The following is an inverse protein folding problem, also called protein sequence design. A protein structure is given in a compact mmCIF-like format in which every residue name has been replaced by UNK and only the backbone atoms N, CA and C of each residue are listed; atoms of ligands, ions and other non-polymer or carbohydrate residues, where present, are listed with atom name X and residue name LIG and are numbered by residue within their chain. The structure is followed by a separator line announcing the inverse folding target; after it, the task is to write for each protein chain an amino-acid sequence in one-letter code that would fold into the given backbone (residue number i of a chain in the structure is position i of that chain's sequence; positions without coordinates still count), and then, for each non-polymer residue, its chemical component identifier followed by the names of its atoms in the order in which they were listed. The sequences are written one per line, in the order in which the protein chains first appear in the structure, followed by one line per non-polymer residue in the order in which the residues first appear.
data_IF_473513098451
#
_entry.id   IF_473513098451
#
_cell.length_a   1.000
_cell.length_b   1.000
_cell.length_c   1.000
_cell.angle_alpha   90.00
_cell.angle_beta   90.00
_cell.angle_gamma   90.00
#
_symmetry.space_group_name_H-M   'P 1'
#
loop_
_entity.id
_entity.type
_entity.pdbx_description
1 polymer ?
#
# COMPACT_ATOMS: atom_id res chain seq x y z
N UNK A 1 -71.17 -65.91 39.42
CA UNK A 1 -72.28 -66.85 38.21
C UNK A 1 -73.11 -65.69 37.90
N UNK A 2 -73.44 -65.62 36.28
CA UNK A 2 -74.53 -65.31 35.48
C UNK A 2 -75.30 -64.05 36.61
N UNK A 3 -75.87 -63.10 35.83
CA UNK A 3 -76.30 -62.89 34.20
C UNK A 3 -77.29 -61.33 34.38
N UNK A 4 -77.32 -60.12 33.18
CA UNK A 4 -76.77 -60.32 32.30
C UNK A 4 -77.11 -58.77 31.76
N UNK A 5 -76.27 -57.81 30.26
CA UNK A 5 -76.32 -56.77 30.15
C UNK A 5 -77.56 -55.66 29.21
N UNK A 6 -77.48 -54.68 29.59
CA UNK A 6 -78.12 -53.72 28.32
C UNK A 6 -77.26 -52.48 28.68
N UNK A 7 -76.98 -52.05 26.98
CA UNK A 7 -76.67 -50.97 26.34
C UNK A 7 -77.27 -49.65 26.56
N UNK A 8 -76.59 -48.12 26.85
CA UNK A 8 -76.96 -47.61 26.61
C UNK A 8 -75.87 -46.16 26.63
N UNK A 9 -75.77 -45.54 24.76
CA UNK A 9 -74.73 -44.72 24.38
C UNK A 9 -73.97 -43.72 24.92
N UNK A 10 -72.75 -43.40 24.47
CA UNK A 10 -72.06 -42.57 24.87
C UNK A 10 -72.40 -41.05 24.28
N UNK A 11 -72.24 -40.08 25.45
CA UNK A 11 -72.11 -38.27 24.73
C UNK A 11 -71.37 -37.63 25.61
N UNK A 12 -70.00 -37.86 25.52
CA UNK A 12 -69.23 -36.86 26.11
C UNK A 12 -68.90 -35.24 25.08
N UNK A 13 -69.88 -34.67 25.32
CA UNK A 13 -69.85 -33.58 24.48
C UNK A 13 -68.86 -32.32 24.63
N UNK A 14 -67.55 -32.51 24.19
CA UNK A 14 -66.69 -31.82 24.74
C UNK A 14 -66.94 -30.89 23.79
N UNK A 15 -67.08 -29.55 24.24
CA UNK A 15 -67.20 -28.47 23.41
C UNK A 15 -65.04 -27.84 22.96
N UNK A 16 -65.73 -28.22 21.08
CA UNK A 16 -63.88 -28.21 20.71
C UNK A 16 -64.57 -26.80 20.54
N UNK A 17 -63.32 -25.55 21.06
CA UNK A 17 -63.44 -24.23 21.19
C UNK A 17 -62.30 -24.13 19.46
N UNK A 18 -62.82 -24.16 17.99
CA UNK A 18 -61.94 -23.71 17.36
C UNK A 18 -61.99 -22.57 16.70
N UNK A 19 -60.78 -22.07 17.58
CA UNK A 19 -60.17 -20.78 16.81
C UNK A 19 -59.70 -21.01 15.60
N UNK A 20 -60.56 -20.12 14.76
CA UNK A 20 -60.13 -20.03 13.51
C UNK A 20 -59.09 -18.96 13.13
N UNK A 21 -57.74 -19.28 13.66
CA UNK A 21 -56.50 -18.83 13.40
C UNK A 21 -56.33 -19.08 11.57
N UNK A 22 -56.60 -18.39 10.92
CA UNK A 22 -56.29 -18.55 9.17
C UNK A 22 -54.60 -17.68 9.47
N UNK A 23 -53.43 -18.64 9.74
CA UNK A 23 -51.98 -18.32 9.42
C UNK A 23 -52.12 -17.67 7.70
N UNK A 24 -52.43 -16.92 7.09
CA UNK A 24 -52.36 -16.27 5.63
C UNK A 24 -50.73 -16.29 6.28
N UNK A 25 -50.11 -17.06 5.84
CA UNK A 25 -48.69 -16.82 5.26
C UNK A 25 -48.55 -15.87 3.63
N UNK A 26 -48.50 -14.64 3.92
CA UNK A 26 -47.76 -13.57 2.82
C UNK A 26 -46.28 -13.70 3.35
N UNK A 27 -45.84 -14.31 1.69
CA UNK A 27 -44.88 -14.33 1.10
C UNK A 27 -44.30 -13.19 0.65
N UNK A 28 -43.65 -12.42 2.25
CA UNK A 28 -42.81 -10.96 2.14
C UNK A 28 -41.43 -11.80 1.31
N UNK A 29 -41.31 -11.21 0.19
CA UNK A 29 -39.93 -10.94 -0.27
C UNK A 29 -39.28 -9.22 -0.03
N UNK A 30 -37.59 -9.03 -0.07
CA UNK A 30 -37.22 -7.67 0.11
C UNK A 30 -37.46 -7.35 -1.57
N UNK A 31 -37.11 -7.79 -1.85
CA UNK A 31 -37.56 -7.61 -3.71
C UNK A 31 -38.92 -7.34 -4.04
N UNK A 32 -39.73 -7.34 -3.25
CA UNK A 32 -40.99 -6.69 -3.59
C UNK A 32 -40.79 -5.06 -3.07
N UNK A 33 -40.10 -4.79 -2.06
CA UNK A 33 -40.10 -3.46 -1.58
C UNK A 33 -39.10 -2.84 -2.10
N UNK A 34 -37.99 -3.26 -2.38
CA UNK A 34 -36.53 -2.96 -3.15
C UNK A 34 -36.89 -1.99 -4.04
N UNK A 35 -35.92 -0.78 -4.61
CA UNK A 35 -36.57 0.08 -5.73
C UNK A 35 -34.98 0.98 -6.14
N UNK A 36 -34.54 1.16 -7.09
CA UNK A 36 -33.26 1.98 -7.66
C UNK A 36 -33.74 2.90 -7.39
N UNK A 37 -34.94 3.58 -7.41
CA UNK A 37 -35.52 4.59 -7.27
C UNK A 37 -36.02 5.17 -5.45
N UNK A 38 -35.16 5.43 -5.26
CA UNK A 38 -35.29 5.83 -3.65
C UNK A 38 -36.41 6.60 -2.92
N UNK A 39 -37.59 7.24 -4.11
CA UNK A 39 -38.71 7.45 -4.04
C UNK A 39 -39.56 6.90 -3.52
N UNK A 40 -39.75 5.67 -4.53
CA UNK A 40 -40.49 4.26 -4.60
C UNK A 40 -40.12 3.73 -3.10
N UNK A 41 -38.65 3.46 -3.29
CA UNK A 41 -38.37 2.45 -2.10
C UNK A 41 -38.48 3.44 -0.57
N UNK A 42 -38.44 4.04 -0.01
CA UNK A 42 -38.90 5.02 0.75
C UNK A 42 -40.52 4.80 1.44
N UNK A 43 -41.50 5.05 -0.18
CA UNK A 43 -42.72 4.62 -0.15
C UNK A 43 -43.20 3.12 0.80
N UNK A 44 -42.55 2.37 -0.49
CA UNK A 44 -42.65 0.87 -0.14
C UNK A 44 -42.45 0.50 1.34
N UNK A 45 -41.53 1.14 2.11
CA UNK A 45 -41.01 1.15 3.46
C UNK A 45 -42.31 1.69 4.17
N UNK A 46 -42.99 3.32 3.71
CA UNK A 46 -44.07 3.30 4.53
C UNK A 46 -44.77 2.74 4.28
N UNK A 47 -45.59 2.09 3.47
CA UNK A 47 -46.77 1.48 3.38
C UNK A 47 -46.43 0.16 3.76
N UNK A 48 -45.54 -0.71 4.38
CA UNK A 48 -45.16 -1.61 5.14
C UNK A 48 -45.36 -1.18 6.93
N UNK A 49 -45.58 -0.21 7.03
CA UNK A 49 -45.28 0.57 8.49
C UNK A 49 -43.76 0.55 9.10
N UNK A 50 -42.93 0.68 8.32
CA UNK A 50 -41.73 1.05 8.88
C UNK A 50 -41.33 2.25 9.60
N UNK A 51 -40.71 1.75 10.18
CA UNK A 51 -40.77 3.52 11.53
C UNK A 51 -39.39 4.43 10.35
N UNK A 52 -40.07 5.55 10.41
CA UNK A 52 -39.35 6.59 9.98
C UNK A 52 -38.02 6.87 10.26
N UNK A 53 -37.37 6.69 11.48
CA UNK A 53 -35.97 6.69 11.62
C UNK A 53 -35.23 5.37 11.01
N UNK A 54 -36.06 4.15 11.20
CA UNK A 54 -35.66 2.83 10.08
C UNK A 54 -35.39 2.91 8.85
N UNK A 55 -36.46 4.01 8.28
CA UNK A 55 -36.24 4.13 6.75
C UNK A 55 -35.30 5.37 6.77
N UNK A 56 -35.06 6.48 7.32
CA UNK A 56 -33.97 7.12 7.22
C UNK A 56 -32.48 6.11 7.58
N UNK A 57 -32.28 5.44 8.23
CA UNK A 57 -30.94 4.89 8.40
C UNK A 57 -30.84 4.01 6.92
N UNK A 58 -31.91 3.15 7.08
CA UNK A 58 -31.43 2.80 5.73
C UNK A 58 -31.56 3.12 4.49
N UNK A 59 -32.13 4.62 4.42
CA UNK A 59 -32.04 5.22 2.92
C UNK A 59 -30.50 5.85 2.71
N UNK A 60 -29.98 6.16 3.97
CA UNK A 60 -28.47 6.59 4.29
C UNK A 60 -27.78 5.87 4.64
N UNK A 61 -28.06 4.61 4.49
CA UNK A 61 -27.11 3.35 4.03
C UNK A 61 -26.53 3.02 2.96
N UNK A 62 -27.96 2.79 2.29
CA UNK A 62 -27.59 2.43 0.71
C UNK A 62 -27.62 3.79 0.01
N UNK A 63 -27.66 4.41 0.40
CA UNK A 63 -27.05 6.29 -0.93
C UNK A 63 -25.88 6.25 -0.38
N UNK A 64 -25.17 5.94 0.87
CA UNK A 64 -23.19 5.98 1.45
C UNK A 64 -22.94 5.09 0.72
N UNK A 65 -23.76 3.48 0.37
CA UNK A 65 -23.08 2.45 -0.13
C UNK A 65 -23.20 2.85 -2.07
N UNK A 66 -24.06 3.34 -2.59
CA UNK A 66 -23.54 4.02 -4.14
C UNK A 66 -22.91 4.57 -4.37
N UNK A 67 -22.87 6.12 -3.50
CA UNK A 67 -22.01 6.78 -3.14
C UNK A 67 -20.12 6.18 -2.65
N UNK A 68 -20.14 5.45 -2.10
CA UNK A 68 -18.93 4.40 -2.24
C UNK A 68 -18.81 3.93 -3.45
N UNK A 69 -18.87 3.28 -3.99
CA UNK A 69 -19.17 2.64 -4.56
C UNK A 69 -18.48 3.44 -6.44
N UNK A 70 -19.17 4.76 -6.57
CA UNK A 70 -19.20 6.17 -7.54
C UNK A 70 -17.51 6.02 -7.34
N UNK A 71 -17.42 6.51 -5.91
CA UNK A 71 -16.17 7.09 -5.45
C UNK A 71 -14.99 6.13 -6.17
N UNK A 72 -15.06 4.69 -5.76
CA UNK A 72 -14.23 3.73 -6.05
C UNK A 72 -14.31 3.47 -7.35
N UNK A 73 -14.79 4.13 -8.09
CA UNK A 73 -15.02 3.89 -9.48
C UNK A 73 -14.79 5.40 -10.26
N UNK A 74 -15.04 6.66 -9.74
CA UNK A 74 -14.79 8.06 -10.65
C UNK A 74 -13.78 8.54 -9.78
N UNK A 75 -13.31 8.66 -8.58
CA UNK A 75 -11.95 9.00 -8.28
C UNK A 75 -10.70 8.26 -9.01
N UNK A 76 -9.55 8.86 -9.62
CA UNK A 76 -8.61 8.26 -9.63
C UNK A 76 -7.74 8.56 -8.55
N UNK A 77 -7.36 7.23 -7.58
CA UNK A 77 -6.25 7.89 -6.66
C UNK A 77 -4.46 7.70 -7.01
N UNK A 78 -4.07 8.27 -5.67
CA UNK A 78 -2.52 7.90 -6.02
C UNK A 78 -2.39 6.32 -6.11
N UNK A 79 -2.59 5.54 -5.31
CA UNK A 79 -2.75 4.29 -5.08
C UNK A 79 -2.87 3.14 -6.64
N UNK A 80 -4.13 4.01 -7.42
CA UNK A 80 -3.63 3.89 -8.89
C UNK A 80 -2.41 3.94 -9.83
N UNK A 81 -1.63 5.14 -9.30
CA UNK A 81 -0.45 4.82 -9.46
C UNK A 81 1.00 4.15 -9.67
N UNK A 82 0.67 2.71 -8.99
CA UNK A 82 1.11 1.69 -8.22
C UNK A 82 3.06 1.81 -8.73
N UNK A 83 3.08 2.27 -10.09
CA UNK A 83 4.51 2.31 -10.87
C UNK A 83 4.72 3.42 -10.38
N UNK A 84 4.33 4.49 -9.80
CA UNK A 84 5.46 5.93 -9.37
C UNK A 84 5.60 5.68 -7.93
N UNK A 85 7.58 6.24 -7.81
CA UNK A 85 7.57 6.14 -6.65
C UNK A 85 7.16 7.69 -5.80
N UNK A 86 6.33 8.56 -6.91
CA UNK A 86 6.01 9.94 -6.01
C UNK A 86 4.57 10.05 -6.88
N UNK A 87 3.61 9.88 -6.41
CA UNK A 87 2.33 10.05 -7.13
C UNK A 87 2.28 11.50 -7.71
N UNK A 88 1.65 12.17 -8.65
CA UNK A 88 1.28 13.14 -9.09
C UNK A 88 0.61 13.82 -8.19
N UNK A 89 0.83 15.13 -8.36
CA UNK A 89 0.85 16.54 -7.46
C UNK A 89 -0.81 16.90 -7.98
N UNK A 90 -0.84 16.48 -9.09
CA UNK A 90 -2.60 16.99 -10.04
C UNK A 90 -3.23 15.78 -9.80
N UNK A 91 -3.10 14.48 -9.41
CA UNK A 91 -3.84 13.64 -9.19
C UNK A 91 -4.19 13.63 -7.88
N UNK A 92 -3.49 14.15 -7.06
CA UNK A 92 -3.89 13.85 -5.64
C UNK A 92 -5.06 15.56 -5.75
N UNK A 93 -4.82 16.72 -6.16
CA UNK A 93 -5.64 17.19 -6.77
C UNK A 93 -7.25 17.12 -7.06
N UNK A 94 -7.24 16.75 -7.83
CA UNK A 94 -8.21 15.84 -8.85
C UNK A 94 -9.12 14.89 -8.26
N UNK A 95 -8.26 14.20 -7.07
CA UNK A 95 -9.04 13.25 -6.36
C UNK A 95 -9.63 13.96 -5.53
N UNK A 96 -9.20 14.96 -4.56
CA UNK A 96 -9.76 15.64 -3.51
C UNK A 96 -11.14 16.72 -4.06
N UNK A 97 -10.55 17.19 -5.26
CA UNK A 97 -12.35 17.77 -5.79
C UNK A 97 -13.07 16.90 -6.54
N UNK A 98 -13.09 15.73 -7.00
CA UNK A 98 -13.97 14.61 -7.39
C UNK A 98 -14.54 14.17 -6.18
N UNK A 99 -14.05 13.69 -5.16
CA UNK A 99 -14.36 13.36 -3.47
C UNK A 99 -15.29 14.24 -2.63
N UNK A 100 -15.06 15.92 -3.27
CA UNK A 100 -16.22 16.76 -2.74
C UNK A 100 -16.98 17.18 -3.03
N UNK A 101 -16.90 17.11 -4.76
CA UNK A 101 -17.90 17.00 -5.39
C UNK A 101 -19.34 15.98 -5.08
N UNK A 102 -18.13 14.68 -5.58
CA UNK A 102 -19.41 13.73 -5.07
C UNK A 102 -20.07 13.31 -3.56
N UNK A 103 -19.62 14.28 -2.38
CA UNK A 103 -20.42 14.48 -1.45
C UNK A 103 -21.13 15.60 -1.50
N UNK A 104 -20.95 16.39 -2.44
CA UNK A 104 -21.81 17.36 -2.41
C UNK A 104 -23.26 16.56 -2.94
N UNK A 105 -22.89 15.82 -3.96
CA UNK A 105 -24.35 15.16 -4.74
C UNK A 105 -24.63 13.97 -3.81
N UNK A 106 -23.92 13.58 -3.05
CA UNK A 106 -24.79 12.89 -1.85
C UNK A 106 -25.51 13.64 -0.91
N UNK A 107 -25.01 14.37 -0.22
CA UNK A 107 -25.73 15.32 0.55
C UNK A 107 -26.93 16.23 0.25
N UNK A 108 -26.89 16.47 -1.36
CA UNK A 108 -27.97 17.02 -1.54
C UNK A 108 -28.94 15.90 -2.32
N UNK A 109 -28.66 14.79 -2.58
CA UNK A 109 -29.64 13.97 -2.78
C UNK A 109 -30.74 13.32 -0.78
N UNK A 110 -29.70 13.14 -0.12
CA UNK A 110 -30.14 12.31 1.05
C UNK A 110 -31.28 13.79 1.53
N UNK A 111 -30.68 15.11 1.45
CA UNK A 111 -31.58 16.46 1.55
C UNK A 111 -32.96 16.27 0.99
N UNK A 112 -32.73 15.94 -0.17
CA UNK A 112 -34.02 15.89 -1.28
C UNK A 112 -34.47 14.56 -0.46
N UNK A 113 -34.21 13.37 -0.10
CA UNK A 113 -35.30 11.83 0.36
C UNK A 113 -35.67 12.32 1.33
N UNK A 114 -34.98 12.73 2.63
CA UNK A 114 -35.17 12.85 4.20
C UNK A 114 -35.20 13.93 4.61
N UNK A 115 -35.20 15.20 4.21
CA UNK A 115 -35.25 16.74 4.83
C UNK A 115 -33.97 17.03 4.88
N UNK A 116 -33.38 17.98 5.57
CA UNK A 116 -32.25 18.82 6.12
C UNK A 116 -31.81 17.88 7.58
N UNK A 117 -32.60 17.17 8.42
CA UNK A 117 -31.98 16.80 9.83
C UNK A 117 -31.77 15.52 9.12
N UNK A 118 -31.38 14.71 7.70
CA UNK A 118 -31.00 13.55 8.06
C UNK A 118 -29.48 13.14 8.49
N UNK A 119 -28.55 14.35 8.84
CA UNK A 119 -27.68 13.71 9.44
C UNK A 119 -27.73 14.01 10.80
N UNK A 120 -29.05 13.74 11.56
CA UNK A 120 -29.40 12.93 12.96
C UNK A 120 -29.41 11.66 12.56
N UNK A 121 -29.19 11.15 11.67
CA UNK A 121 -28.93 9.22 11.93
C UNK A 121 -27.85 8.71 12.10
N UNK A 122 -28.08 7.71 13.16
CA UNK A 122 -26.37 7.07 13.33
C UNK A 122 -25.79 6.66 12.22
N UNK A 123 -26.60 5.89 10.93
CA UNK A 123 -25.89 5.64 10.10
C UNK A 123 -25.03 7.30 9.48
N UNK A 124 -24.84 8.55 9.68
CA UNK A 124 -24.28 9.52 9.05
C UNK A 124 -22.79 9.38 9.99
N UNK A 125 -22.97 9.25 11.36
CA UNK A 125 -21.79 8.81 11.99
C UNK A 125 -20.48 8.22 11.47
N UNK A 126 -21.08 7.24 10.59
CA UNK A 126 -20.20 6.36 10.14
C UNK A 126 -19.51 6.83 8.67
N UNK A 127 -18.91 8.22 8.56
CA UNK A 127 -18.31 9.04 7.43
C UNK A 127 -17.90 10.43 8.11
N UNK A 128 -16.65 10.60 7.22
CA UNK A 128 -15.92 11.15 8.22
C UNK A 128 -16.00 13.03 7.74
N UNK A 129 -15.85 13.60 8.62
CA UNK A 129 -16.40 15.17 8.90
C UNK A 129 -15.59 15.68 6.99
N UNK A 130 -16.64 16.44 6.87
CA UNK A 130 -16.21 17.40 5.52
C UNK A 130 -15.22 17.79 4.78
N UNK A 131 -14.36 18.58 5.89
CA UNK A 131 -13.27 19.07 5.81
C UNK A 131 -12.05 17.75 5.76
N UNK A 132 -11.99 17.27 7.04
CA UNK A 132 -11.32 15.39 6.84
C UNK A 132 -11.56 14.57 5.68
N UNK A 133 -12.97 14.77 4.66
CA UNK A 133 -13.27 13.54 3.97
C UNK A 133 -12.07 13.38 3.16
N UNK A 134 -11.48 14.25 2.26
CA UNK A 134 -10.92 14.14 1.12
C UNK A 134 -9.27 13.37 1.38
N UNK A 135 -8.78 14.00 2.52
CA UNK A 135 -7.69 13.45 3.11
C UNK A 135 -7.97 11.76 3.65
N UNK A 136 -9.16 11.59 4.59
CA UNK A 136 -9.24 10.39 5.03
C UNK A 136 -9.21 9.26 3.81
N UNK A 137 -9.92 10.02 2.81
CA UNK A 137 -10.57 8.33 1.58
C UNK A 137 -8.70 8.58 0.83
N UNK A 138 -7.49 9.70 0.84
CA UNK A 138 -6.56 9.61 -0.49
C UNK A 138 -5.53 9.33 0.62
N UNK A 139 -5.07 9.93 1.76
CA UNK A 139 -4.24 8.91 2.39
C UNK A 139 -4.16 8.01 3.42
N UNK A 140 -5.22 6.92 2.92
CA UNK A 140 -5.68 5.51 3.20
C UNK A 140 -5.36 5.55 4.98
N UNK A 141 -5.46 6.57 5.60
CA UNK A 141 -5.45 6.08 7.14
C UNK A 141 -4.51 4.66 7.97
N UNK A 142 -3.33 4.72 8.05
CA UNK A 142 -2.13 4.08 8.57
C UNK A 142 -2.83 2.72 9.56
N UNK A 143 -3.26 2.07 9.75
CA UNK A 143 -3.47 1.20 10.63
C UNK A 143 -4.09 -0.19 9.66
N UNK A 144 -3.13 -0.55 8.64
CA UNK A 144 -3.59 -2.06 8.33
C UNK A 144 -4.20 -2.09 6.76
N UNK A 145 -5.20 -0.43 6.83
CA UNK A 145 -6.48 -0.49 5.88
C UNK A 145 -5.62 -0.17 4.42
N UNK A 146 -6.30 -0.77 3.53
CA UNK A 146 -6.04 -0.88 1.90
C UNK A 146 -7.28 0.43 0.92
N UNK A 147 -6.56 0.78 -0.18
CA UNK A 147 -7.53 1.73 -0.81
C UNK A 147 -8.10 0.49 -1.85
N UNK A 148 -9.49 0.22 -1.98
CA UNK A 148 -9.82 -0.95 -2.92
C UNK A 148 -11.00 -0.51 -4.11
N UNK A 149 -9.83 0.77 -5.08
CA UNK A 149 -11.05 1.49 -5.99
C UNK A 149 -10.09 1.10 -7.31
N UNK A 150 -10.23 1.78 -8.48
CA UNK A 150 -10.09 1.72 -9.72
C UNK A 150 -10.56 0.43 -10.64
N UNK A 151 -10.34 0.08 -12.10
CA UNK A 151 -11.03 -0.60 -12.89
C UNK A 151 -11.09 -1.77 -12.54
N UNK A 152 -10.70 -2.12 -11.42
CA UNK A 152 -9.68 -3.96 -11.00
C UNK A 152 -11.02 -4.16 -9.67
N UNK A 153 -9.64 -3.19 -8.48
CA UNK A 153 -10.35 -3.86 -6.80
C UNK A 153 -11.72 -2.66 -6.63
N UNK A 154 -12.01 -1.58 -7.63
CA UNK A 154 -12.96 -0.83 -7.17
C UNK A 154 -14.99 -1.76 -7.58
N UNK A 155 -14.67 -2.57 -8.27
CA UNK A 155 -15.33 -3.50 -8.90
C UNK A 155 -15.35 -4.73 -7.98
N UNK A 156 -15.07 -4.61 -6.49
CA UNK A 156 -15.00 -5.71 -6.03
C UNK A 156 -16.34 -5.60 -5.00
N UNK A 157 -17.22 -6.74 -4.54
CA UNK A 157 -18.10 -6.59 -4.36
C UNK A 157 -18.17 -6.19 -2.42
N UNK A 158 -19.32 -5.66 -2.02
CA UNK A 158 -18.71 -5.12 -0.57
C UNK A 158 -19.10 -6.43 0.40
N UNK A 159 -18.83 -7.48 0.22
CA UNK A 159 -18.69 -8.70 0.72
C UNK A 159 -16.85 -9.16 0.76
N UNK A 160 -16.21 -9.16 -0.49
CA UNK A 160 -15.09 -9.31 -0.57
C UNK A 160 -14.62 -7.85 -0.51
N UNK A 161 -14.83 -6.99 -0.34
CA UNK A 161 -14.18 -5.92 0.51
C UNK A 161 -14.16 -5.37 1.68
N UNK A 162 -14.56 -5.76 2.26
CA UNK A 162 -14.62 -6.08 3.97
C UNK A 162 -13.93 -7.14 4.34
N UNK A 163 -13.89 -8.42 3.50
CA UNK A 163 -13.37 -9.50 3.85
C UNK A 163 -11.46 -9.42 3.16
N UNK A 164 -11.61 -8.21 2.10
CA UNK A 164 -9.77 -8.43 1.96
C UNK A 164 -9.37 -7.39 3.16
N UNK A 165 -10.05 -6.06 3.59
CA UNK A 165 -9.58 -5.06 4.91
C UNK A 165 -9.73 -5.96 6.25
N UNK A 166 -10.03 -6.88 6.09
CA UNK A 166 -9.86 -7.71 7.12
C UNK A 166 -8.91 -8.55 7.86
N UNK A 167 -8.51 -9.43 6.25
CA UNK A 167 -7.20 -9.62 5.79
C UNK A 167 -5.98 -8.61 5.96
N UNK A 168 -6.03 -8.01 5.79
CA UNK A 168 -4.76 -7.05 5.30
C UNK A 168 -4.77 -6.44 6.98
N UNK A 169 -5.59 -5.66 7.80
CA UNK A 169 -5.55 -5.56 9.23
C UNK A 169 -5.38 -6.83 10.13
N UNK A 170 -5.23 -7.96 9.79
CA UNK A 170 -4.94 -9.25 10.51
C UNK A 170 -3.58 -9.79 10.00
N UNK A 171 -3.39 -9.38 9.08
CA UNK A 171 -1.87 -9.63 8.26
C UNK A 171 -1.02 -8.34 9.32
N UNK A 172 -1.25 -6.91 9.11
CA UNK A 172 -0.45 -5.70 9.80
C UNK A 172 -0.64 -6.09 10.99
N UNK A 173 -1.47 -6.52 11.93
CA UNK A 173 -1.38 -6.90 13.00
C UNK A 173 -0.42 -8.05 13.64
N UNK A 174 -0.22 -9.43 13.06
CA UNK A 174 0.69 -10.39 13.00
C UNK A 174 1.91 -10.05 12.78
N UNK A 175 2.49 -9.15 12.17
CA UNK A 175 3.52 -8.36 11.73
C UNK A 175 3.97 -7.52 13.08
N UNK A 176 3.26 -6.56 13.40
CA UNK A 176 3.49 -6.27 14.54
C UNK A 176 3.96 -6.74 15.65
N UNK A 177 2.54 -7.75 15.91
CA UNK A 177 3.09 -8.74 17.17
C UNK A 177 3.90 -9.59 16.77
N UNK A 178 4.58 -9.55 15.50
CA UNK A 178 5.97 -10.16 15.66
C UNK A 178 6.95 -9.25 16.29
N UNK A 179 7.58 -8.24 15.98
CA UNK A 179 8.19 -7.24 15.74
C UNK A 179 8.90 -6.59 17.56
N UNK A 180 7.30 -6.14 17.75
CA UNK A 180 7.39 -6.16 19.02
C UNK A 180 7.86 -6.94 19.78
N UNK A 181 7.29 -8.23 19.66
CA UNK A 181 7.90 -9.53 19.83
C UNK A 181 9.34 -9.94 20.46
N UNK A 182 9.99 -9.63 18.93
CA UNK A 182 11.43 -9.32 19.03
C UNK A 182 11.87 -8.68 19.95
N UNK A 183 11.89 -7.37 19.53
CA UNK A 183 12.45 -6.21 20.62
C UNK A 183 12.01 -5.84 22.04
N UNK A 184 10.48 -6.67 22.29
CA UNK A 184 10.72 -7.24 23.89
C UNK A 184 11.75 -7.98 24.52
N UNK A 185 12.19 -9.10 23.38
CA UNK A 185 12.50 -10.03 23.77
C UNK A 185 14.24 -9.37 23.40
N UNK A 186 14.95 -8.75 22.93
CA UNK A 186 16.00 -8.22 22.39
C UNK A 186 16.63 -8.97 21.35
N UNK A 187 15.67 -9.78 20.52
CA UNK A 187 16.06 -10.27 19.29
C UNK A 187 16.24 -9.70 17.73
N UNK A 188 17.19 -10.44 17.51
CA UNK A 188 17.15 -9.91 16.01
C UNK A 188 15.76 -10.16 15.07
N UNK A 189 15.39 -9.45 14.47
CA UNK A 189 13.95 -9.46 13.20
C UNK A 189 14.41 -10.61 12.53
N UNK A 190 14.16 -11.51 11.99
CA UNK A 190 14.45 -12.26 10.61
C UNK A 190 13.43 -11.98 9.22
N UNK A 191 13.85 -11.95 8.77
CA UNK A 191 13.60 -11.37 6.98
C UNK A 191 12.83 -13.00 6.54
N UNK A 192 13.31 -13.90 6.98
CA UNK A 192 12.51 -15.34 6.59
C UNK A 192 11.09 -15.55 7.22
N UNK A 193 11.28 -14.79 8.68
CA UNK A 193 9.77 -14.82 9.58
C UNK A 193 8.67 -13.88 8.83
N UNK A 194 9.33 -12.63 8.55
CA UNK A 194 8.34 -11.52 7.91
C UNK A 194 7.81 -12.36 6.51
N UNK A 195 8.69 -13.10 5.40
CA UNK A 195 8.50 -13.69 4.16
C UNK A 195 6.98 -14.37 4.44
N UNK A 196 7.86 -15.66 5.46
CA UNK A 196 6.84 -16.14 5.39
C UNK A 196 5.13 -15.44 6.07
N UNK A 197 5.14 -14.63 6.82
CA UNK A 197 3.93 -13.63 7.28
C UNK A 197 3.22 -12.77 6.57
N UNK A 198 3.90 -12.49 5.23
CA UNK A 198 3.57 -11.83 3.58
C UNK A 198 3.18 -12.90 2.89
N UNK A 199 3.63 -14.35 3.04
CA UNK A 199 2.78 -15.56 1.96
C UNK A 199 1.56 -16.03 2.86
N UNK A 200 1.06 -16.43 4.22
CA UNK A 200 0.27 -16.52 4.68
C UNK A 200 -0.74 -15.62 4.03
N UNK A 201 -0.51 -14.25 4.15
CA UNK A 201 -1.45 -12.99 3.83
C UNK A 201 -2.04 -13.42 2.17
N UNK A 202 -0.83 -13.68 1.52
CA UNK A 202 -1.03 -13.97 0.11
C UNK A 202 -2.53 -15.25 -0.21
N UNK A 203 -1.78 -16.33 0.42
CA UNK A 203 -2.52 -17.80 0.62
C UNK A 203 -4.26 -17.01 1.41
N UNK A 204 -4.25 -16.10 2.31
CA UNK A 204 -5.60 -15.73 2.60
C UNK A 204 -6.15 -15.21 1.59
N UNK A 205 -5.75 -14.23 0.76
CA UNK A 205 -5.78 -13.30 0.01
C UNK A 205 -6.40 -13.77 -1.50
N UNK A 206 -5.86 -14.76 -1.55
CA UNK A 206 -5.80 -16.08 -3.11
C UNK A 206 -7.24 -16.91 -2.71
N UNK A 207 -7.48 -16.43 -1.45
CA UNK A 207 -8.93 -17.44 -1.19
C UNK A 207 -10.41 -16.90 -1.89
N UNK A 208 -10.11 -15.65 -1.73
CA UNK A 208 -11.03 -14.49 -2.21
C UNK A 208 -10.84 -13.31 -3.30
N UNK A 209 -10.04 -13.31 -3.71
CA UNK A 209 -9.33 -12.80 -4.91
C UNK A 209 -9.14 -13.68 -5.86
N UNK A 210 -9.50 -12.98 -7.36
CA UNK A 210 -8.95 -13.67 -8.63
C UNK A 210 -7.70 -13.33 -9.13
N UNK A 211 -6.88 -14.21 -10.10
CA UNK A 211 -5.53 -14.01 -9.97
C UNK A 211 -5.04 -12.62 -10.19
N UNK A 212 -6.05 -11.91 -11.21
CA UNK A 212 -5.69 -10.21 -11.67
C UNK A 212 -5.87 -9.26 -10.75
N UNK A 213 -6.98 -9.65 -9.50
CA UNK A 213 -7.04 -8.71 -8.59
C UNK A 213 -6.20 -9.29 -7.52
N UNK A 214 -5.57 -10.09 -7.41
CA UNK A 214 -4.22 -10.42 -6.45
C UNK A 214 -3.08 -9.73 -6.86
N UNK A 215 -3.23 -9.47 -7.74
CA UNK A 215 -2.11 -8.70 -8.54
C UNK A 215 -1.86 -7.63 -8.54
N UNK A 216 -3.21 -7.22 -8.92
CA UNK A 216 -3.34 -5.28 -8.95
C UNK A 216 -3.05 -5.04 -7.51
N UNK A 217 -3.68 -6.11 -6.55
CA UNK A 217 -3.89 -5.71 -5.06
C UNK A 217 -1.89 -5.23 -4.51
N UNK A 218 -1.57 -6.90 -4.79
CA UNK A 218 0.22 -6.80 -4.51
C UNK A 218 0.72 -5.77 -5.44
N UNK A 219 0.67 -5.27 -6.69
CA UNK A 219 1.48 -4.02 -6.95
C UNK A 219 1.23 -2.55 -6.32
N UNK A 220 0.10 -2.76 -5.86
CA UNK A 220 -0.14 -1.55 -4.76
C UNK A 220 0.44 -1.76 -3.71
N UNK A 221 0.22 -3.45 -2.91
CA UNK A 221 0.72 -3.01 -1.37
C UNK A 221 1.27 -4.18 -1.36
N UNK A 222 2.56 -4.79 -1.97
CA UNK A 222 3.41 -6.02 -1.38
C UNK A 222 4.62 -5.08 -1.13
N UNK A 223 5.46 -5.23 -0.30
CA UNK A 223 7.09 -4.64 -0.08
C UNK A 223 7.36 -4.97 -1.16
N UNK A 224 7.53 -6.10 -2.38
CA UNK A 224 8.35 -5.77 -3.36
C UNK A 224 7.88 -4.63 -4.36
N UNK A 225 6.64 -4.51 -4.37
CA UNK A 225 6.53 -3.48 -5.09
C UNK A 225 6.75 -2.29 -4.67
N UNK A 226 6.96 -2.16 -3.31
CA UNK A 226 7.14 -1.08 -2.79
C UNK A 226 8.98 -1.09 -2.74
N UNK A 227 9.96 -2.22 -2.76
CA UNK A 227 10.91 -1.98 -2.74
C UNK A 227 10.92 -1.45 -4.54
N UNK A 228 10.21 -1.73 -5.36
CA UNK A 228 10.17 -1.56 -6.54
C UNK A 228 10.08 -0.56 -6.97
N UNK A 229 9.17 0.26 -6.51
CA UNK A 229 8.94 2.15 -6.42
C UNK A 229 10.01 2.71 -5.82
N UNK A 230 10.60 2.15 -4.84
CA UNK A 230 11.57 2.86 -4.13
C UNK A 230 12.92 3.08 -5.19
N UNK A 231 12.95 1.58 -5.65
CA UNK A 231 14.46 1.26 -6.23
C UNK A 231 14.49 1.79 -7.81
N UNK A 232 13.53 2.69 -8.55
CA UNK A 232 13.21 3.36 -9.43
C UNK A 232 12.92 4.90 -9.62
N UNK A 233 12.94 5.29 -8.38
CA UNK A 233 12.61 6.52 -8.23
C UNK A 233 12.91 7.41 -8.96
N UNK A 234 12.44 8.39 -9.61
CA UNK A 234 13.44 9.40 -10.92
C UNK A 234 13.73 8.53 -12.11
N UNK A 235 13.22 7.92 -12.42
CA UNK A 235 13.34 7.31 -13.61
C UNK A 235 11.81 6.77 -13.98
N UNK A 236 11.82 7.03 -15.29
CA UNK A 236 10.39 6.97 -16.34
C UNK A 236 10.27 5.74 -16.71
N UNK A 237 9.32 5.09 -15.87
CA UNK A 237 8.88 3.82 -16.31
C UNK A 237 7.15 3.27 -16.59
N UNK A 238 6.99 2.66 -17.86
CA UNK A 238 5.40 2.62 -17.75
C UNK A 238 4.63 1.37 -16.99
N UNK A 239 3.78 1.38 -16.85
CA UNK A 239 2.54 0.64 -16.15
C UNK A 239 3.02 -0.88 -16.34
N UNK A 240 3.67 -1.13 -17.97
CA UNK A 240 3.73 -2.34 -18.47
C UNK A 240 5.09 -2.56 -17.78
N UNK A 241 6.09 -1.78 -18.23
CA UNK A 241 7.22 -2.54 -17.38
C UNK A 241 7.22 -2.57 -16.11
N UNK A 242 6.99 -1.81 -14.90
CA UNK A 242 6.94 -2.02 -13.29
C UNK A 242 5.56 -3.38 -13.67
N UNK A 243 4.94 -3.53 -14.42
CA UNK A 243 4.09 -4.85 -13.93
C UNK A 243 5.41 -6.06 -14.35
N UNK A 244 5.89 -6.13 -15.75
CA UNK A 244 6.69 -6.75 -15.92
C UNK A 244 7.60 -7.26 -15.34
N UNK A 245 8.47 -6.08 -14.61
CA UNK A 245 9.72 -6.08 -13.58
C UNK A 245 9.16 -6.60 -12.02
N UNK A 246 7.74 -6.40 -11.86
CA UNK A 246 6.88 -7.02 -10.27
C UNK A 246 7.28 -8.52 -10.39
N UNK A 247 6.65 -8.45 -11.59
CA UNK A 247 5.63 -10.33 -11.83
C UNK A 247 7.02 -11.14 -11.72
N UNK A 248 7.85 -10.46 -12.23
CA UNK A 248 9.26 -11.96 -11.95
C UNK A 248 10.06 -11.51 -10.87
N UNK A 249 10.60 -10.44 -10.44
CA UNK A 249 11.49 -10.39 -9.48
C UNK A 249 10.54 -10.36 -8.10
N UNK A 250 9.19 -10.68 -8.17
CA UNK A 250 8.28 -11.00 -6.50
C UNK A 250 8.41 -12.14 -6.06
N UNK A 251 8.78 -13.02 -7.11
CA UNK A 251 8.89 -14.68 -6.97
C UNK A 251 10.56 -14.62 -6.10
N UNK A 252 11.33 -13.76 -6.77
CA UNK A 252 13.14 -13.91 -6.40
C UNK A 252 13.10 -13.29 -5.42
N UNK A 253 12.23 -11.87 -5.11
CA UNK A 253 12.69 -11.33 -4.04
C UNK A 253 11.96 -11.87 -2.57
N UNK A 254 11.46 -13.15 -2.55
CA UNK A 254 10.61 -14.12 -1.93
C UNK A 254 11.39 -15.16 -1.59
N UNK A 255 11.68 -15.60 -2.34
CA UNK A 255 13.08 -16.93 -2.43
C UNK A 255 14.23 -16.11 -1.43
N UNK A 256 14.42 -15.04 -1.71
CA UNK A 256 15.14 -13.96 -0.73
C UNK A 256 15.58 -13.74 0.33
N UNK A 257 14.53 -13.44 0.55
CA UNK A 257 13.97 -13.35 2.13
C UNK A 257 13.88 -14.48 2.91
N UNK A 258 13.59 -15.79 2.13
CA UNK A 258 13.54 -16.64 3.08
C UNK A 258 14.80 -17.58 2.86
N UNK A 259 15.39 -16.75 2.32
CA UNK A 259 17.29 -17.84 2.12
C UNK A 259 17.80 -16.74 3.33
N UNK A 260 17.81 -15.51 3.80
CA UNK A 260 18.21 -14.46 4.19
C UNK A 260 18.59 -14.84 5.68
N UNK A 261 18.03 -15.74 6.21
CA UNK A 261 18.30 -16.44 8.10
C UNK A 261 19.22 -18.01 7.28
N UNK A 262 20.10 -18.34 6.12
CA UNK A 262 20.56 -19.19 6.14
C UNK A 262 21.89 -19.08 5.93
N UNK A 263 22.97 -19.69 6.50
CA UNK A 263 24.72 -19.63 6.00
C UNK A 263 24.85 -20.71 5.38
N UNK A 264 24.24 -21.89 4.91
CA UNK A 264 25.13 -22.81 4.12
C UNK A 264 25.40 -22.41 3.05
N UNK A 265 26.16 -23.28 2.50
CA UNK A 265 27.09 -23.06 0.96
C UNK A 265 25.77 -23.12 -0.54
N UNK A 266 24.73 -24.14 -0.16
CA UNK A 266 23.63 -24.22 -1.33
C UNK A 266 22.76 -22.83 -1.41
N UNK A 267 22.70 -22.45 -0.16
CA UNK A 267 21.82 -21.40 -0.21
C UNK A 267 22.61 -19.88 -0.50
N UNK A 268 23.79 -19.81 0.04
CA UNK A 268 24.58 -18.66 -0.39
C UNK A 268 24.83 -18.46 -2.13
N UNK A 269 25.02 -19.85 -2.88
CA UNK A 269 25.11 -20.33 -4.03
C UNK A 269 23.63 -19.90 -4.57
N UNK A 270 22.66 -19.94 -3.95
CA UNK A 270 21.26 -19.55 -4.30
C UNK A 270 21.08 -18.36 -4.74
N UNK A 271 21.54 -17.35 -3.34
CA UNK A 271 21.38 -16.24 -3.50
C UNK A 271 21.73 -15.37 -4.40
N UNK A 272 23.23 -15.68 -4.66
CA UNK A 272 23.70 -15.34 -6.05
C UNK A 272 23.29 -15.51 -7.38
N UNK A 273 22.83 -16.21 -7.17
CA UNK A 273 21.80 -16.75 -8.73
C UNK A 273 20.59 -15.57 -8.99
N UNK A 274 20.22 -15.66 -7.71
CA UNK A 274 18.69 -14.53 -7.75
C UNK A 274 18.88 -13.30 -8.11
N UNK A 275 20.22 -12.92 -7.46
CA UNK A 275 20.99 -11.47 -7.14
C UNK A 275 21.08 -11.76 -8.85
N UNK A 276 21.74 -12.26 -9.43
CA UNK A 276 22.12 -12.23 -11.06
C UNK A 276 21.11 -12.23 -11.96
N UNK A 277 19.74 -12.95 -11.56
CA UNK A 277 18.48 -13.20 -12.69
C UNK A 277 17.81 -11.35 -12.59
N UNK A 278 17.96 -10.96 -11.01
CA UNK A 278 17.41 -9.65 -10.66
C UNK A 278 18.24 -8.27 -11.53
N UNK A 279 19.54 -8.74 -11.71
CA UNK A 279 20.41 -7.82 -12.68
C UNK A 279 19.84 -8.10 -13.85
N UNK A 280 19.70 -9.28 -14.81
CA UNK A 280 19.21 -9.47 -15.74
C UNK A 280 17.98 -8.99 -16.27
N UNK A 281 16.99 -9.33 -15.60
CA UNK A 281 16.18 -8.89 -15.67
C UNK A 281 15.77 -6.94 -15.49
N UNK A 282 16.21 -6.58 -14.85
CA UNK A 282 16.48 -4.91 -14.72
C UNK A 282 17.03 -4.66 -16.34
N UNK A 283 18.20 -5.11 -16.65
CA UNK A 283 18.56 -5.08 -17.82
C UNK A 283 17.75 -5.02 -18.84
N UNK A 284 17.14 -6.34 -18.96
CA UNK A 284 15.65 -6.53 -20.02
C UNK A 284 14.98 -6.00 -20.72
N UNK A 285 14.31 -5.38 -19.25
CA UNK A 285 12.98 -4.55 -18.76
C UNK A 285 13.28 -3.05 -19.47
N UNK A 286 14.39 -2.61 -18.59
CA UNK A 286 14.56 -0.93 -18.54
C UNK A 286 15.43 -0.85 -19.94
N UNK A 287 16.47 -1.72 -20.44
CA UNK A 287 17.23 -1.65 -21.30
C UNK A 287 18.89 -0.88 -20.27
N UNK A 288 19.74 -1.14 -20.87
CA UNK A 288 20.98 -1.18 -20.62
C UNK A 288 21.39 0.36 -19.54
N UNK A 289 20.95 1.42 -20.07
CA UNK A 289 21.14 2.52 -19.58
C UNK A 289 19.94 2.99 -18.61
N UNK A 290 19.27 2.95 -18.47
CA UNK A 290 18.63 3.01 -17.26
C UNK A 290 18.50 2.11 -16.29
N UNK A 291 18.98 0.80 -16.47
CA UNK A 291 19.07 -0.53 -15.58
C UNK A 291 20.32 0.44 -14.60
N UNK A 292 21.44 1.11 -15.73
CA UNK A 292 22.88 1.64 -14.92
C UNK A 292 22.21 2.52 -14.18
N UNK A 293 22.04 3.32 -14.19
CA UNK A 293 20.65 4.78 -13.35
C UNK A 293 20.04 3.97 -11.99
N UNK A 294 18.99 3.18 -11.91
CA UNK A 294 19.11 2.36 -10.82
C UNK A 294 20.26 1.78 -10.10
N UNK A 295 21.26 1.61 -10.54
CA UNK A 295 21.97 0.87 -9.88
C UNK A 295 23.11 2.23 -9.43
N UNK A 296 23.45 3.38 -10.33
CA UNK A 296 24.08 4.31 -9.78
C UNK A 296 23.46 5.48 -8.76
N UNK A 297 21.45 5.33 -8.72
CA UNK A 297 21.23 5.51 -7.25
C UNK A 297 20.98 5.00 -6.17
N UNK A 298 21.92 3.61 -6.28
CA UNK A 298 22.35 3.07 -4.88
C UNK A 298 23.82 3.13 -4.25
N UNK A 299 24.90 3.17 -5.39
CA UNK A 299 26.11 3.89 -5.02
C UNK A 299 26.37 5.02 -4.29
N UNK A 300 26.72 5.05 -2.94
CA UNK A 300 26.89 6.29 -1.92
C UNK A 300 27.56 7.50 -2.31
N UNK A 301 28.42 6.99 -3.41
CA UNK A 301 29.59 7.53 -3.86
C UNK A 301 29.36 9.04 -5.46
N UNK A 302 27.87 8.16 -5.68
CA UNK A 302 26.61 8.62 -6.58
C UNK A 302 26.02 9.83 -5.75
N UNK A 303 25.43 9.25 -4.71
CA UNK A 303 24.67 9.98 -4.25
C UNK A 303 25.02 11.35 -2.98
N UNK A 304 26.42 10.99 -2.79
CA UNK A 304 27.16 12.01 -2.43
C UNK A 304 27.83 13.01 -3.98
N UNK A 305 28.46 12.48 -4.34
CA UNK A 305 28.45 13.82 -5.57
C UNK A 305 27.31 14.61 -6.03
N UNK A 306 25.59 13.86 -6.02
CA UNK A 306 24.79 14.28 -6.33
C UNK A 306 24.58 15.48 -5.31
N UNK A 307 24.36 15.16 -3.91
CA UNK A 307 24.47 16.49 -3.09
C UNK A 307 25.16 17.40 -2.59
N UNK A 308 26.65 17.15 -3.28
CA UNK A 308 28.03 18.22 -3.45
C UNK A 308 26.99 18.85 -4.36
N UNK A 309 26.85 18.82 -5.62
CA UNK A 309 26.53 19.73 -6.75
C UNK A 309 24.81 20.24 -6.36
N UNK A 310 24.11 19.89 -5.72
CA UNK A 310 23.27 20.44 -5.10
C UNK A 310 23.45 21.42 -4.25
N UNK A 311 24.10 21.25 -3.02
CA UNK A 311 24.45 22.27 -2.10
C UNK A 311 25.51 23.37 -2.66
N UNK A 312 26.60 23.23 -3.35
CA UNK A 312 27.63 23.70 -4.29
C UNK A 312 26.31 24.82 -5.19
N UNK A 313 25.85 24.84 -5.57
CA UNK A 313 24.80 25.21 -7.11
C UNK A 313 26.45 24.64 -7.99
N UNK A 314 26.51 23.81 -8.39
CA UNK A 314 27.42 23.52 -9.43
C UNK A 314 26.55 22.86 -10.69
N UNK A 315 26.56 22.28 -11.80
CA UNK A 315 26.01 22.07 -12.97
C UNK A 315 26.17 20.64 -12.67
N UNK A 316 24.45 20.27 -12.63
CA UNK A 316 24.20 18.77 -12.87
C UNK A 316 24.96 18.24 -13.89
N UNK A 317 25.33 18.76 -14.88
CA UNK A 317 26.50 17.83 -15.70
C UNK A 317 27.65 17.22 -15.06
N UNK A 318 27.86 18.13 -13.73
CA UNK A 318 29.22 17.74 -13.25
C UNK A 318 28.97 16.78 -12.42
N UNK A 319 27.95 15.82 -12.01
CA UNK A 319 27.69 15.17 -11.01
C UNK A 319 28.33 13.83 -11.66
N UNK A 320 28.49 12.99 -12.80
CA UNK A 320 28.88 11.70 -13.57
C UNK A 320 30.42 11.71 -13.89
N UNK A 321 31.26 13.23 -14.12
CA UNK A 321 32.57 13.48 -13.37
C UNK A 321 32.66 13.41 -12.14
N UNK A 322 32.07 14.30 -11.41
CA UNK A 322 32.24 14.08 -9.72
C UNK A 322 32.17 12.89 -9.63
N UNK A 323 31.12 12.02 -9.97
CA UNK A 323 31.57 10.62 -9.18
C UNK A 323 32.31 10.19 -9.72
N UNK A 324 32.72 9.47 -11.08
CA UNK A 324 34.08 9.14 -11.73
C UNK A 324 35.46 9.52 -10.92
N UNK A 325 35.58 10.22 -10.54
CA UNK A 325 36.93 10.92 -9.92
C UNK A 325 36.86 10.71 -8.17
N UNK A 326 35.66 10.53 -7.44
CA UNK A 326 35.78 10.23 -6.31
C UNK A 326 35.56 8.61 -5.92
N UNK A 327 34.96 7.92 -7.01
CA UNK A 327 35.35 6.32 -7.45
C UNK A 327 36.44 6.01 -7.48
N UNK A 328 36.75 6.15 -8.45
CA UNK A 328 38.68 6.31 -8.84
C UNK A 328 39.45 6.26 -7.53
N UNK A 329 38.87 7.24 -6.97
CA UNK A 329 40.15 8.07 -6.07
C UNK A 329 40.07 6.67 -4.95
N UNK A 330 38.60 6.41 -4.59
CA UNK A 330 37.78 5.15 -3.15
C UNK A 330 39.10 4.28 -3.88
N UNK A 331 38.71 3.61 -4.96
CA UNK A 331 39.08 1.99 -5.80
C UNK A 331 40.72 2.38 -5.13
N UNK A 332 41.58 3.67 -5.65
CA UNK A 332 42.98 3.49 -5.62
C UNK A 332 43.29 3.85 -3.90
N UNK A 333 42.81 4.40 -3.01
CA UNK A 333 43.30 4.18 -1.88
C UNK A 333 42.90 3.38 -1.03
N UNK A 334 41.61 2.39 -1.46
CA UNK A 334 41.82 0.86 -0.77
C UNK A 334 42.63 -0.16 -1.68
N UNK A 335 43.34 0.27 -2.69
CA UNK A 335 44.43 -0.74 -3.09
C UNK A 335 45.55 -0.18 -2.54
N UNK A 336 45.41 1.11 -1.78
CA UNK A 336 47.36 1.36 -1.21
C UNK A 336 47.21 1.18 0.48
N UNK A 337 46.06 0.76 0.83
CA UNK A 337 45.38 0.90 2.25
C UNK A 337 45.79 -0.84 2.48
N UNK A 338 45.11 -1.99 1.30
CA UNK A 338 45.17 -3.10 1.24
C UNK A 338 46.34 -4.16 0.46
N UNK A 339 47.35 -3.18 0.47
CA UNK A 339 48.35 -3.52 0.08
C UNK A 339 49.90 -3.93 1.82
N UNK A 340 50.34 -5.06 1.33
CA UNK A 340 51.17 -5.19 2.45
C UNK A 340 52.83 -5.19 2.08
N UNK A 341 52.77 -4.37 1.04
CA UNK A 341 54.64 -4.65 0.90
C UNK A 341 54.93 -3.03 1.31
N UNK A 342 54.08 -2.00 1.55
CA UNK A 342 54.23 -0.51 1.98
C UNK A 342 54.40 -0.58 3.67
N UNK A 343 55.12 0.48 3.77
CA UNK A 343 54.78 0.92 5.48
C UNK A 343 53.35 1.58 5.85
N UNK A 344 53.19 1.96 6.96
CA UNK A 344 52.14 2.74 7.30
C UNK A 344 52.68 4.86 6.79
N UNK A 345 53.62 4.84 7.16
CA UNK A 345 53.91 6.40 6.47
C UNK A 345 53.63 6.28 4.99
N UNK A 346 54.75 5.07 4.02
CA UNK A 346 54.49 5.20 2.83
C UNK A 346 52.93 5.31 2.39
N UNK A 347 51.81 4.51 2.86
CA UNK A 347 50.57 4.83 2.98
C UNK A 347 49.91 6.05 2.70
N UNK A 348 50.71 6.01 4.05
CA UNK A 348 49.90 7.85 4.72
C UNK A 348 50.00 9.02 3.42
N UNK A 349 51.68 8.52 3.17
CA UNK A 349 51.86 9.44 1.77
C UNK A 349 51.38 9.75 0.48
N UNK A 350 51.09 8.23 -0.20
CA UNK A 350 50.78 8.40 -1.52
C UNK A 350 49.31 8.42 -0.92
N UNK A 351 48.54 8.28 -0.31
CA UNK A 351 46.59 8.32 -0.13
C UNK A 351 46.90 9.98 0.15
N UNK A 352 47.66 10.83 0.63
CA UNK A 352 48.22 12.30 0.98
C UNK A 352 48.29 12.57 -0.77
N UNK A 353 48.79 12.07 -1.93
CA UNK A 353 49.42 12.76 -2.71
C UNK A 353 48.06 12.15 -3.98
N UNK A 354 47.36 10.88 -3.58
CA UNK A 354 46.44 10.90 -4.41
C UNK A 354 44.47 11.78 -4.10
N UNK A 355 44.81 12.16 -2.60
CA UNK A 355 43.90 12.92 -2.33
C UNK A 355 44.05 14.76 -2.73
N UNK A 356 45.25 14.88 -3.27
CA UNK A 356 45.46 16.34 -3.98
C UNK A 356 45.04 16.53 -5.09
N UNK A 357 45.68 15.43 -5.77
CA UNK A 357 45.46 15.14 -7.17
C UNK A 357 43.81 15.30 -7.26
N UNK A 358 42.78 14.11 -6.38
CA UNK A 358 41.73 14.46 -6.54
C UNK A 358 40.66 16.08 -6.70
N UNK A 359 41.74 16.17 -5.35
CA UNK A 359 41.03 18.19 -5.08
C UNK A 359 41.11 19.28 -5.94
N UNK A 360 42.53 19.07 -6.70
CA UNK A 360 42.21 19.64 -7.68
C UNK A 360 41.61 19.53 -8.84
N UNK A 361 41.15 18.09 -8.86
CA UNK A 361 40.14 17.99 -9.96
C UNK A 361 38.85 18.61 -9.61
N UNK A 362 38.52 18.28 -8.23
CA UNK A 362 36.93 18.66 -8.08
C UNK A 362 36.92 20.29 -7.95
N UNK A 363 38.34 20.92 -7.81
CA UNK A 363 38.29 22.49 -8.29
C UNK A 363 38.09 22.80 -9.62
N UNK A 364 38.65 21.83 -10.37
CA UNK A 364 38.33 22.19 -12.24
C UNK A 364 37.06 21.85 -12.33
N UNK A 365 36.33 20.83 -11.96
CA UNK A 365 34.97 20.34 -12.14
C UNK A 365 34.02 21.21 -11.40
N UNK A 366 33.92 22.11 -10.79
CA UNK A 366 33.00 22.53 -9.39
C UNK A 366 33.06 24.11 -10.33
N UNK A 367 34.48 24.42 -10.53
CA UNK A 367 34.88 25.97 -10.37
C UNK A 367 34.86 26.45 -9.36
N UNK A 368 36.01 27.65 -9.44
CA UNK A 368 35.93 28.46 -7.75
C UNK A 368 34.85 28.74 -6.84
N UNK A 369 33.98 29.35 -7.07
CA UNK A 369 32.78 29.30 -6.45
C UNK A 369 31.90 27.91 -5.86
N UNK A 370 31.69 27.30 -6.59
CA UNK A 370 31.32 25.58 -5.90
C UNK A 370 31.55 25.16 -5.39
N UNK A 371 33.35 25.13 -5.61
CA UNK A 371 34.80 24.03 -5.05
C UNK A 371 34.31 25.22 -3.39
N UNK A 372 34.58 26.41 -3.44
CA UNK A 372 34.66 27.22 -1.98
C UNK A 372 33.15 26.72 -0.94
N UNK A 373 32.67 26.61 -1.69
CA UNK A 373 31.37 26.20 -0.82
C UNK A 373 31.48 24.68 -0.73
N UNK A 374 31.59 24.17 -1.03
CA UNK A 374 32.13 22.22 -1.13
C UNK A 374 33.32 22.26 -0.05
N UNK A 375 34.24 23.17 -0.03
CA UNK A 375 35.03 22.77 1.05
C UNK A 375 34.51 23.52 2.61
N UNK A 376 33.86 24.31 2.73
CA UNK A 376 32.98 25.31 4.15
C UNK A 376 32.25 24.02 4.44
N UNK A 377 31.60 23.10 3.39
CA UNK A 377 30.47 22.01 3.71
C UNK A 377 31.40 21.03 4.32
N UNK A 378 32.43 20.35 3.65
CA UNK A 378 33.02 19.23 4.58
C UNK A 378 34.01 19.85 5.67
N UNK A 379 34.20 21.47 6.34
CA UNK A 379 35.10 21.41 7.35
C UNK A 379 33.63 21.55 8.71
N UNK A 380 32.59 22.01 8.67
CA UNK A 380 31.70 21.92 9.08
C UNK A 380 30.80 20.25 9.30
N UNK A 381 31.14 19.82 8.65
CA UNK A 381 30.81 18.19 9.39
C UNK A 381 31.81 17.80 9.72
N UNK A 382 33.06 17.79 9.75
CA UNK A 382 34.35 17.75 10.45
C UNK A 382 34.41 18.26 11.63
N UNK A 383 33.62 19.18 11.79
CA UNK A 383 33.70 20.25 13.52
C UNK A 383 32.40 19.03 14.31
N UNK A 384 31.20 19.51 13.56
CA UNK A 384 29.86 18.99 13.88
C UNK A 384 30.31 17.33 14.48
N UNK A 385 31.31 16.70 13.72
CA UNK A 385 31.57 14.85 14.11
C UNK A 385 32.55 14.86 15.56
N UNK A 386 32.97 15.98 15.94
CA UNK A 386 33.62 16.33 17.55
C UNK A 386 33.07 17.05 18.79
N UNK A 387 31.70 17.11 18.23
CA UNK A 387 30.87 17.62 19.69
C UNK A 387 30.08 16.58 20.06
N UNK A 388 29.88 15.18 19.44
CA UNK A 388 29.05 14.22 20.19
C UNK A 388 30.12 13.09 20.70
#
# INVERSE_FOLDING_TARGET
MKKQPTQIQSATNTLLIKTNVVVRRQFFSWSDIESEDFTKYIQNLRDIGCPEQTIRDIIVSEVNQVFSQRRDLEVTTPEQQWWKSVPDPEVIKDAIIKVRALDNERRELLTKLLGPDWEQSGAAEAWPPQDMLAETIISGWSNGRVILDGPVLGKLSPEIKKAVQRISREAWRRQQEYLESQELNGKPISNAKLAILRQQTREELSKILTPQQLEEYLLRYSQTAENLRRDLRGIEVSPEEFRKLFVQKDAIDMELDLLADKADAASIQRVRQLELQKDQLMNQVLGSNRSQLVKLQKDPVFIESQKIVQESGASADSIMPLYRVNRETELQIRKIQQDNLLTDEEKQEIISQIKSVQDQTLKRLLGDRAYQKFKSLQENTTQNGKEN
#
